data_IF_426407293974
#
_entry.id   IF_426407293974
#
_cell.length_a   1.000
_cell.length_b   1.000
_cell.length_c   1.000
_cell.angle_alpha   90.00
_cell.angle_beta   90.00
_cell.angle_gamma   90.00
#
_symmetry.space_group_name_H-M   'P 1'
#
loop_
_entity.id
_entity.type
_entity.pdbx_description
1 polymer ?
#
# COMPACT_ATOMS: atom_id res chain seq x y z
N UNK A 1 -30.08 9.18 -39.05
CA UNK A 1 -29.28 9.19 -39.05
C UNK A 1 -29.01 9.36 -37.15
N UNK A 2 -29.08 8.77 -36.30
CA UNK A 2 -29.40 9.23 -35.28
C UNK A 2 -27.77 8.41 -34.67
N UNK A 3 -26.89 9.77 -34.36
CA UNK A 3 -25.27 9.51 -33.71
C UNK A 3 -25.60 9.43 -32.50
N UNK A 4 -24.91 7.89 -31.74
CA UNK A 4 -25.09 7.87 -30.13
C UNK A 4 -23.32 7.75 -29.76
N UNK A 5 -23.58 9.07 -29.36
CA UNK A 5 -22.23 9.68 -28.58
C UNK A 5 -22.23 8.70 -27.15
N UNK A 6 -21.38 7.74 -27.62
CA UNK A 6 -20.87 6.84 -26.10
C UNK A 6 -19.78 7.71 -25.52
N UNK A 7 -20.33 8.79 -24.60
CA UNK A 7 -19.28 9.00 -23.77
C UNK A 7 -18.90 7.86 -22.61
N UNK A 8 -17.31 7.73 -23.23
CA UNK A 8 -16.27 6.81 -22.39
C UNK A 8 -15.93 7.48 -21.27
N UNK A 9 -16.66 7.14 -20.11
CA UNK A 9 -16.17 7.67 -18.83
C UNK A 9 -14.86 6.97 -18.43
N UNK A 10 -14.03 8.09 -18.64
CA UNK A 10 -12.86 8.25 -18.15
C UNK A 10 -12.68 7.73 -16.55
N UNK A 11 -12.59 6.77 -16.02
CA UNK A 11 -12.27 6.37 -14.54
C UNK A 11 -10.71 7.16 -14.06
N UNK A 12 -11.48 7.80 -13.64
CA UNK A 12 -10.27 8.98 -12.46
C UNK A 12 -9.33 7.98 -11.81
N UNK A 13 -7.98 7.82 -12.46
CA UNK A 13 -7.01 6.95 -11.69
C UNK A 13 -6.96 7.20 -10.08
N UNK A 14 -6.83 6.27 -9.24
CA UNK A 14 -6.93 6.86 -7.83
C UNK A 14 -5.35 6.68 -7.77
N UNK A 15 -5.14 8.21 -7.29
CA UNK A 15 -3.27 8.07 -7.47
C UNK A 15 -3.32 8.75 -6.05
N UNK A 16 -2.51 7.95 -4.74
CA UNK A 16 -2.17 8.23 -3.40
C UNK A 16 -0.40 8.39 -3.51
N UNK A 17 0.01 9.22 -1.90
CA UNK A 17 1.48 9.34 -1.98
C UNK A 17 1.85 8.67 -1.18
N UNK A 18 3.25 7.88 -1.03
CA UNK A 18 3.65 6.87 -0.51
C UNK A 18 4.27 7.74 0.62
N UNK A 19 3.92 7.52 2.58
CA UNK A 19 4.71 8.12 3.40
C UNK A 19 6.01 7.20 4.04
N UNK A 20 5.76 5.75 3.71
CA UNK A 20 7.00 4.49 3.97
C UNK A 20 6.87 3.18 3.42
N UNK A 21 8.14 3.11 3.13
CA UNK A 21 8.63 1.02 3.17
C UNK A 21 8.40 0.74 4.43
N UNK A 22 7.86 -0.58 4.36
CA UNK A 22 8.45 -1.50 5.68
C UNK A 22 8.87 -2.97 5.11
N UNK A 23 9.85 -3.26 5.59
CA UNK A 23 9.69 -4.98 5.29
C UNK A 23 9.16 -5.93 6.38
N UNK A 24 7.95 -6.64 6.01
CA UNK A 24 7.35 -6.88 6.69
C UNK A 24 7.21 -8.52 7.54
N UNK A 25 7.24 -9.13 8.56
CA UNK A 25 7.35 -9.87 8.74
C UNK A 25 6.13 -10.73 9.59
N UNK A 26 5.46 -11.96 9.26
CA UNK A 26 4.56 -12.63 9.87
C UNK A 26 5.01 -13.09 11.07
N UNK A 27 3.63 -13.30 12.10
CA UNK A 27 4.21 -13.20 13.50
C UNK A 27 3.29 -14.68 13.18
N UNK A 28 3.81 -15.60 14.64
CA UNK A 28 2.67 -17.00 15.15
C UNK A 28 1.52 -16.36 15.79
N UNK A 29 0.35 -16.90 15.86
CA UNK A 29 -0.30 -16.84 16.30
C UNK A 29 -0.52 -16.45 18.07
N UNK A 30 -1.19 -15.08 18.45
CA UNK A 30 -1.22 -15.16 20.05
C UNK A 30 0.10 -14.65 19.90
N UNK A 31 1.05 -14.38 19.38
CA UNK A 31 2.41 -13.04 19.46
C UNK A 31 1.65 -11.65 19.58
N UNK A 32 2.49 -11.22 20.87
CA UNK A 32 1.97 -10.05 21.47
C UNK A 32 3.18 -8.99 21.38
N UNK A 33 2.83 -7.69 21.59
CA UNK A 33 3.46 -6.40 21.58
C UNK A 33 2.68 -5.50 22.87
N UNK A 34 3.79 -5.40 23.19
CA UNK A 34 3.71 -4.15 24.45
C UNK A 34 3.26 -2.98 23.72
N UNK A 35 2.03 -2.08 23.99
CA UNK A 35 1.55 -0.85 23.55
C UNK A 35 1.50 -0.11 24.76
N UNK A 36 1.06 1.30 24.57
CA UNK A 36 1.25 2.29 25.27
C UNK A 36 0.67 2.47 26.68
N UNK A 37 0.82 2.29 28.00
CA UNK A 37 -0.46 2.71 28.98
C UNK A 37 -0.10 1.06 29.65
N UNK A 38 1.03 0.41 29.19
CA UNK A 38 0.79 -1.34 29.47
C UNK A 38 -0.34 -2.03 29.05
N UNK A 39 -1.01 -1.48 27.87
CA UNK A 39 -1.75 -2.44 27.15
C UNK A 39 -0.56 -3.59 25.79
N UNK A 40 -1.00 -4.37 25.88
CA UNK A 40 -1.06 -5.74 25.51
C UNK A 40 -1.87 -5.68 23.72
N UNK A 41 -0.97 -5.49 22.61
CA UNK A 41 -1.34 -5.87 21.40
C UNK A 41 -1.43 -7.37 20.65
N UNK A 42 -1.91 -7.73 20.09
CA UNK A 42 -2.05 -9.20 18.91
C UNK A 42 -1.24 -8.33 17.72
N UNK A 43 0.02 -9.18 17.56
CA UNK A 43 0.46 -8.50 16.60
C UNK A 43 0.46 -9.79 15.39
N UNK A 44 -0.07 -9.53 14.48
CA UNK A 44 0.06 -10.60 13.25
C UNK A 44 1.18 -10.53 11.95
N UNK A 45 2.03 -9.53 12.13
CA UNK A 45 2.88 -8.35 11.55
C UNK A 45 3.67 -7.57 12.28
N UNK A 46 5.47 -7.95 12.11
CA UNK A 46 5.91 -6.72 12.38
C UNK A 46 6.49 -6.19 11.30
N UNK A 47 6.40 -4.82 11.20
CA UNK A 47 7.12 -3.82 10.02
C UNK A 47 8.33 -3.38 10.71
N UNK A 48 9.60 -3.39 9.60
CA UNK A 48 10.99 -2.51 9.89
C UNK A 48 11.06 -1.72 8.69
N UNK A 49 11.42 -0.82 9.08
CA UNK A 49 11.25 0.69 7.93
C UNK A 49 12.27 0.27 6.57
N UNK A 50 12.26 0.02 5.62
CA UNK A 50 12.94 -0.32 4.20
C UNK A 50 12.83 0.82 3.11
N UNK A 51 13.88 0.29 2.23
CA UNK A 51 14.42 1.21 1.20
C UNK A 51 14.23 0.79 -0.01
N UNK A 52 13.83 1.19 -0.78
CA UNK A 52 13.41 0.56 -2.22
C UNK A 52 14.29 1.12 -3.27
N UNK A 53 14.72 0.62 -4.20
CA UNK A 53 15.10 0.98 -5.67
C UNK A 53 14.14 2.11 -5.83
N UNK A 54 14.76 3.50 -6.59
CA UNK A 54 14.14 4.45 -7.30
C UNK A 54 13.66 3.79 -8.70
N UNK A 55 12.23 3.96 -9.43
CA UNK A 55 11.97 3.72 -10.11
C UNK A 55 10.23 3.02 -10.55
N UNK A 56 9.79 2.61 -11.28
CA UNK A 56 8.19 2.49 -11.71
C UNK A 56 7.73 1.00 -11.70
N UNK A 57 7.12 0.49 -10.98
CA UNK A 57 6.84 -1.01 -10.96
C UNK A 57 5.44 -1.70 -11.49
N UNK A 58 4.86 -2.13 -11.65
CA UNK A 58 3.83 -3.14 -11.75
C UNK A 58 3.40 -3.95 -10.39
N UNK A 59 3.08 -3.96 -9.73
CA UNK A 59 2.99 -5.38 -8.72
C UNK A 59 1.67 -5.14 -7.85
N UNK A 60 1.45 -6.54 -7.51
CA UNK A 60 -0.07 -6.66 -6.95
C UNK A 60 0.14 -6.22 -5.09
N UNK A 61 -1.42 -5.86 -4.80
CA UNK A 61 -1.27 -5.72 -3.26
C UNK A 61 -2.22 -6.01 -2.41
N UNK A 62 -2.09 -6.03 -1.48
CA UNK A 62 -3.20 -6.37 -0.68
C UNK A 62 -3.43 -5.46 0.89
N UNK A 63 -4.61 -4.92 1.45
CA UNK A 63 -4.67 -4.09 2.40
C UNK A 63 -4.44 -5.05 3.44
N UNK A 64 -3.40 -4.67 4.57
CA UNK A 64 -3.49 -5.23 5.48
C UNK A 64 -3.52 -4.49 6.59
N UNK A 65 -3.85 -3.54 6.23
CA UNK A 65 -3.91 -2.30 7.30
C UNK A 65 -4.71 -1.30 6.77
N UNK A 66 -5.00 -0.39 7.96
CA UNK A 66 -5.05 1.27 7.51
C UNK A 66 -3.75 1.75 6.94
N UNK A 67 -3.92 2.24 5.39
CA UNK A 67 -3.10 2.98 4.44
C UNK A 67 -2.02 1.69 4.33
N UNK A 68 -1.71 0.71 4.61
CA UNK A 68 -0.89 -0.53 4.68
C UNK A 68 -0.90 -1.47 3.46
N UNK A 69 -0.50 -1.54 2.86
CA UNK A 69 -0.62 -2.29 1.11
C UNK A 69 0.54 -2.98 1.32
N UNK A 70 0.42 -4.55 1.47
CA UNK A 70 1.58 -5.24 1.06
C UNK A 70 1.84 -6.18 -0.41
N UNK A 71 3.03 -5.65 -0.30
CA UNK A 71 3.19 -6.85 -2.30
C UNK A 71 2.84 -8.28 -2.29
N UNK A 72 2.14 -8.93 -2.85
CA UNK A 72 1.87 -9.86 -2.76
C UNK A 72 3.19 -10.66 -3.10
N UNK A 73 3.58 -11.55 -2.64
CA UNK A 73 4.89 -12.53 -2.87
C UNK A 73 6.43 -11.26 -2.77
N UNK A 74 6.41 -10.95 -1.31
CA UNK A 74 7.07 -10.10 -1.41
C UNK A 74 7.04 -9.25 0.06
N UNK A 75 8.30 -9.41 0.60
CA UNK A 75 8.25 -9.10 2.21
C UNK A 75 8.40 -7.36 2.16
N UNK A 76 7.63 -6.78 1.61
CA UNK A 76 7.13 -5.32 1.33
C UNK A 76 5.97 -5.14 1.65
N UNK A 77 6.14 -4.00 2.61
CA UNK A 77 4.23 -2.86 2.27
C UNK A 77 4.78 -1.88 2.48
N UNK A 78 3.63 -1.21 1.45
CA UNK A 78 3.61 0.41 1.19
C UNK A 78 2.97 1.06 2.05
N UNK A 79 3.00 1.96 2.69
CA UNK A 79 2.34 2.94 3.44
C UNK A 79 1.64 4.49 2.82
N UNK A 80 0.62 4.31 2.59
CA UNK A 80 0.27 5.41 1.89
C UNK A 80 -0.28 6.53 2.70
N UNK A 81 -0.91 7.92 1.96
CA UNK A 81 -1.54 8.76 3.33
C UNK A 81 -2.49 9.04 2.33
N UNK A 82 -3.89 9.02 3.71
CA UNK A 82 -5.68 9.06 3.40
C UNK A 82 -5.60 8.27 1.96
N UNK A 83 -4.90 7.03 2.19
CA UNK A 83 -5.91 5.88 0.94
C UNK A 83 -7.44 5.60 1.11
N UNK A 84 -7.82 5.53 0.10
CA UNK A 84 -9.39 5.04 0.74
C UNK A 84 -9.89 3.74 -0.27
N UNK A 85 -8.90 2.93 -0.83
CA UNK A 85 -9.05 2.12 -1.38
C UNK A 85 -9.13 0.69 -0.64
N UNK A 86 -9.69 -0.22 -1.57
CA UNK A 86 -10.15 -1.98 -0.03
C UNK A 86 -9.11 -3.12 -0.37
N UNK A 87 -8.40 -2.98 -1.41
CA UNK A 87 -7.35 -3.64 -1.90
C UNK A 87 -7.47 -5.13 -1.27
N UNK A 88 -8.79 -5.85 -1.06
CA UNK A 88 -8.92 -6.78 -0.22
C UNK A 88 -8.49 -7.93 -0.61
N UNK A 89 -7.91 -8.58 -1.78
CA UNK A 89 -7.57 -9.73 -2.09
C UNK A 89 -6.11 -9.88 -3.02
N UNK A 90 -6.11 -9.24 -4.19
CA UNK A 90 -5.16 -8.81 -5.04
C UNK A 90 -5.37 -7.68 -6.34
N UNK A 91 -5.32 -6.97 -5.97
CA UNK A 91 -5.33 -5.43 -6.81
C UNK A 91 -3.59 -5.63 -7.41
N UNK A 92 -3.47 -5.11 -9.14
CA UNK A 92 -2.76 -4.59 -9.62
C UNK A 92 -2.69 -3.00 -9.52
N UNK A 93 -1.12 -2.64 -9.35
CA UNK A 93 -1.48 -1.37 -8.95
C UNK A 93 -0.04 -0.97 -9.61
N UNK A 94 0.19 0.34 -10.37
CA UNK A 94 1.27 1.06 -10.71
C UNK A 94 2.02 1.74 -9.10
N UNK A 95 2.90 1.06 -8.89
CA UNK A 95 4.39 1.64 -7.81
C UNK A 95 5.59 2.45 -8.05
N UNK A 96 5.15 4.26 -8.05
CA UNK A 96 6.60 4.33 -8.08
C UNK A 96 7.21 4.85 -7.41
N UNK A 97 8.21 4.47 -7.11
CA UNK A 97 9.18 5.16 -6.17
C UNK A 97 10.66 5.90 -6.26
N UNK A 98 10.28 7.19 -5.61
CA UNK A 98 10.88 8.21 -6.39
C UNK A 98 12.06 8.71 -5.54
N UNK A 99 12.09 8.52 -4.14
CA UNK A 99 12.88 8.79 -3.22
C UNK A 99 12.67 7.94 -2.07
N UNK A 100 13.21 8.00 -1.08
CA UNK A 100 13.56 6.88 0.35
C UNK A 100 13.11 8.04 1.25
N UNK A 101 13.50 9.39 1.02
CA UNK A 101 13.50 10.45 1.81
C UNK A 101 12.49 11.68 1.55
N UNK A 102 11.94 12.43 2.23
CA UNK A 102 11.23 13.57 2.31
C UNK A 102 9.64 12.39 2.63
N UNK A 103 7.98 13.88 2.26
CA UNK A 103 7.04 14.24 2.90
C UNK A 103 6.59 12.97 2.33
N UNK A 104 6.25 13.13 0.75
CA UNK A 104 6.78 11.97 -0.03
C UNK A 104 7.14 11.17 -0.61
N UNK A 105 7.37 9.88 -0.80
CA UNK A 105 8.55 9.04 -1.54
C UNK A 105 7.95 8.08 -2.64
N UNK A 106 7.00 8.99 -3.57
CA UNK A 106 6.45 8.37 -4.51
C UNK A 106 4.74 8.58 -4.41
N UNK A 107 4.65 7.36 -5.27
CA UNK A 107 2.93 7.29 -5.78
C UNK A 107 2.52 6.03 -5.53
N UNK A 108 1.40 5.55 -5.66
CA UNK A 108 0.95 4.27 -5.87
C UNK A 108 -0.56 4.84 -6.32
N UNK A 109 -0.93 3.95 -7.31
CA UNK A 109 -1.87 4.32 -8.29
C UNK A 109 -3.02 3.05 -8.82
N UNK A 110 -3.80 3.31 -8.23
CA UNK A 110 -5.04 2.23 -8.69
C UNK A 110 -5.98 2.59 -9.42
N UNK A 111 -6.27 1.68 -10.76
CA UNK A 111 -7.45 1.46 -11.47
C UNK A 111 -8.56 1.79 -11.39
#
# INVERSE_FOLDING_TARGET
MTLLLSAIAANAESSYDIAAFYTVYKTESGTKAVGKMDRTIEVEYLLSPAKLDTGKYIVKVKKIGDNLYKIIDRDICIETRYCHEWASYSEEVILIVDSNYGYTKGKIIFD
#
